data_IF_904862299209
#
_entry.id   IF_904862299209
#
_cell.length_a   1.000
_cell.length_b   1.000
_cell.length_c   1.000
_cell.angle_alpha   90.00
_cell.angle_beta   90.00
_cell.angle_gamma   90.00
#
_symmetry.space_group_name_H-M   'P 1'
#
loop_
_entity.id
_entity.type
_entity.pdbx_description
1 polymer ?
#
# COMPACT_ATOMS: atom_id res chain seq x y z
N UNK A 1 10.84 -30.53 4.54
CA UNK A 1 11.81 -30.75 3.04
C UNK A 1 12.53 -29.21 2.87
N UNK A 2 13.41 -29.04 3.29
CA UNK A 2 13.41 -28.02 3.01
C UNK A 2 14.63 -27.99 1.10
N UNK A 3 13.89 -27.06 0.70
CA UNK A 3 15.29 -27.03 -1.05
C UNK A 3 16.15 -26.03 -0.73
N UNK A 4 17.26 -26.07 -0.32
CA UNK A 4 18.27 -25.34 -0.45
C UNK A 4 18.11 -25.37 -2.07
N UNK A 5 18.01 -24.26 -2.37
CA UNK A 5 18.19 -23.92 -3.61
C UNK A 5 19.39 -23.10 -4.13
N UNK A 6 20.54 -24.15 -4.59
CA UNK A 6 21.88 -24.05 -5.15
C UNK A 6 22.07 -22.74 -6.01
N UNK A 7 23.33 -22.00 -5.28
CA UNK A 7 23.62 -20.74 -6.04
C UNK A 7 23.49 -20.36 -7.55
N UNK A 8 22.69 -19.44 -8.24
CA UNK A 8 22.61 -19.36 -9.63
C UNK A 8 23.01 -18.05 -9.76
N UNK A 9 23.96 -17.95 -10.30
CA UNK A 9 25.29 -16.72 -10.33
C UNK A 9 24.59 -15.31 -11.23
N UNK A 10 23.23 -15.00 -10.94
CA UNK A 10 22.11 -14.21 -11.54
C UNK A 10 21.71 -13.72 -10.09
N UNK A 11 20.97 -14.34 -9.12
CA UNK A 11 20.33 -14.07 -8.32
C UNK A 11 20.77 -13.24 -7.38
N UNK A 12 20.12 -12.42 -7.00
CA UNK A 12 20.56 -10.88 -5.98
C UNK A 12 20.81 -11.78 -4.46
N UNK A 13 21.94 -11.13 -4.18
CA UNK A 13 21.95 -11.75 -2.58
C UNK A 13 20.94 -11.45 -1.81
N UNK A 14 20.55 -12.79 -1.21
CA UNK A 14 19.77 -12.47 -0.26
C UNK A 14 19.96 -12.81 0.92
N UNK A 15 19.65 -11.98 1.96
CA UNK A 15 19.41 -12.71 3.07
C UNK A 15 18.57 -12.58 4.20
N UNK A 16 18.65 -13.98 5.44
CA UNK A 16 17.14 -14.41 6.10
C UNK A 16 17.30 -13.50 6.86
N UNK A 17 16.10 -12.98 7.34
CA UNK A 17 15.11 -12.22 8.27
C UNK A 17 14.08 -13.07 9.13
N UNK A 18 14.84 -12.99 10.36
CA UNK A 18 13.35 -14.04 11.73
C UNK A 18 12.94 -12.58 11.88
N UNK A 19 11.37 -12.61 11.75
CA UNK A 19 10.37 -11.69 12.10
C UNK A 19 9.05 -12.63 12.69
N UNK A 20 8.80 -11.84 14.30
CA UNK A 20 7.83 -12.27 15.06
C UNK A 20 6.86 -11.63 14.47
N UNK A 21 5.74 -12.53 13.76
CA UNK A 21 3.74 -12.36 13.41
C UNK A 21 3.02 -12.56 13.99
N UNK A 22 1.82 -11.73 14.10
CA UNK A 22 0.54 -12.27 14.73
C UNK A 22 0.10 -13.69 14.27
N UNK A 23 -0.12 -14.60 14.46
CA UNK A 23 -0.72 -15.79 14.06
C UNK A 23 -1.66 -15.63 12.58
N UNK A 24 -2.59 -14.92 13.02
CA UNK A 24 -3.54 -14.37 12.23
C UNK A 24 -3.68 -13.92 10.97
N UNK A 25 -2.17 -13.07 11.18
CA UNK A 25 -1.95 -12.39 9.89
C UNK A 25 -0.88 -13.32 9.05
N UNK A 26 -0.30 -14.20 9.61
CA UNK A 26 0.28 -14.96 8.65
C UNK A 26 -0.84 -16.05 7.73
N UNK A 27 -1.67 -16.75 8.66
CA UNK A 27 -3.00 -17.45 8.02
C UNK A 27 -3.75 -16.44 6.79
N UNK A 28 -3.70 -15.48 7.24
CA UNK A 28 -3.85 -13.81 6.06
C UNK A 28 -3.32 -13.87 4.83
N UNK A 29 -1.63 -14.08 5.10
CA UNK A 29 -0.64 -13.86 3.70
C UNK A 29 -0.77 -15.54 3.32
N UNK A 30 -0.71 -16.82 4.77
CA UNK A 30 -1.07 -18.29 3.76
C UNK A 30 -2.25 -18.05 2.65
N UNK A 31 -3.13 -17.71 3.16
CA UNK A 31 -4.13 -17.75 1.96
C UNK A 31 -4.25 -16.54 0.80
N UNK A 32 -3.65 -15.35 1.09
CA UNK A 32 -3.48 -14.28 -0.36
C UNK A 32 -2.09 -14.52 -1.14
N UNK A 33 -1.10 -15.14 -0.68
CA UNK A 33 -0.38 -14.65 -1.60
C UNK A 33 -0.14 -15.56 -2.71
N UNK A 34 -1.00 -16.69 -2.76
CA UNK A 34 -1.58 -17.49 -3.74
C UNK A 34 -2.27 -17.11 -4.85
N UNK A 35 -3.39 -16.51 -3.99
CA UNK A 35 -4.49 -16.27 -4.60
C UNK A 35 -3.66 -14.40 -5.67
N UNK A 36 -2.84 -13.74 -5.42
CA UNK A 36 -1.86 -12.63 -6.08
C UNK A 36 -0.91 -14.09 -6.72
N UNK A 37 -1.13 -14.83 -7.12
CA UNK A 37 0.35 -15.51 -8.00
C UNK A 37 1.61 -15.24 -7.78
N UNK A 38 2.03 -15.20 -6.65
CA UNK A 38 3.23 -15.27 -5.86
C UNK A 38 3.62 -16.82 -5.76
N UNK A 39 4.72 -17.26 -6.42
CA UNK A 39 5.37 -18.63 -5.82
C UNK A 39 5.64 -18.94 -4.76
N UNK A 40 5.91 -17.60 -3.97
CA UNK A 40 5.89 -18.38 -2.56
C UNK A 40 5.88 -16.94 -1.28
N UNK A 41 5.59 -16.94 -0.18
CA UNK A 41 5.19 -16.48 0.60
C UNK A 41 6.73 -15.08 0.93
N UNK A 42 7.84 -15.83 1.23
CA UNK A 42 9.07 -14.98 0.65
C UNK A 42 9.11 -14.30 -0.21
N UNK A 43 8.77 -14.45 -1.01
CA UNK A 43 8.32 -13.22 -2.38
C UNK A 43 7.27 -12.36 -2.32
N UNK A 44 6.12 -12.39 -1.71
CA UNK A 44 4.91 -11.75 -1.29
C UNK A 44 5.59 -10.70 -0.16
N UNK A 45 6.32 -11.18 0.89
CA UNK A 45 6.84 -10.88 1.94
C UNK A 45 7.99 -9.76 1.12
N UNK A 46 8.86 -10.19 0.50
CA UNK A 46 9.83 -9.21 -0.04
C UNK A 46 9.36 -8.14 -0.80
N UNK A 47 8.36 -8.46 -1.52
CA UNK A 47 7.46 -7.24 -2.70
C UNK A 47 6.72 -6.19 -1.86
N UNK A 48 6.13 -6.98 -0.20
CA UNK A 48 5.46 -6.12 0.64
C UNK A 48 6.58 -4.85 1.17
N UNK A 49 7.87 -5.60 1.21
CA UNK A 49 8.48 -4.63 1.61
C UNK A 49 9.27 -3.52 1.09
N UNK A 50 9.81 -4.36 0.10
CA UNK A 50 9.89 -3.37 -1.70
C UNK A 50 8.43 -1.95 -1.46
N UNK A 51 7.88 -2.55 -1.59
CA UNK A 51 6.72 -1.45 -1.40
C UNK A 51 6.59 -0.31 -0.07
N UNK A 52 7.14 -1.13 1.10
CA UNK A 52 7.09 -0.26 2.06
C UNK A 52 8.19 0.41 1.99
N UNK A 53 9.38 0.54 1.19
CA UNK A 53 10.55 1.47 0.74
C UNK A 53 10.53 2.69 -0.14
N UNK A 54 9.71 2.00 -1.03
CA UNK A 54 9.68 2.98 -2.43
C UNK A 54 7.84 2.56 -2.55
N UNK A 55 6.84 2.98 -1.78
CA UNK A 55 5.24 3.12 -2.19
C UNK A 55 5.25 2.93 -3.82
N UNK A 56 4.25 2.28 -4.61
CA UNK A 56 4.02 2.72 -5.58
C UNK A 56 2.94 3.17 -5.49
N UNK A 57 2.38 4.67 -4.83
CA UNK A 57 1.94 5.82 -4.92
C UNK A 57 2.55 6.56 -4.07
N UNK A 58 3.46 7.70 -4.06
CA UNK A 58 4.63 8.31 -3.61
C UNK A 58 3.05 9.34 -3.61
N UNK A 59 2.60 9.99 -2.86
CA UNK A 59 1.60 11.62 -3.16
C UNK A 59 3.53 12.20 -2.40
N UNK A 60 2.84 13.12 -3.81
CA UNK A 60 3.92 14.16 -3.10
C UNK A 60 3.88 14.99 -2.16
N UNK A 61 5.00 15.73 -1.53
CA UNK A 61 4.88 16.01 -0.26
C UNK A 61 4.09 17.43 -0.44
N UNK A 62 3.60 17.58 -1.21
CA UNK A 62 2.40 19.03 -1.28
C UNK A 62 1.12 18.02 -1.59
N UNK A 63 0.36 17.03 -1.87
CA UNK A 63 -0.12 16.69 -1.71
C UNK A 63 -1.02 16.13 -0.56
N UNK A 64 0.46 15.56 0.06
CA UNK A 64 0.44 15.15 1.30
C UNK A 64 0.06 16.31 2.40
N UNK A 65 0.64 17.42 2.26
CA UNK A 65 0.22 18.96 3.19
C UNK A 65 -1.13 19.18 2.32
N UNK A 66 -1.73 19.25 1.33
CA UNK A 66 -3.34 19.19 0.91
C UNK A 66 -3.84 18.66 2.06
N UNK A 67 -3.74 17.08 2.03
CA UNK A 67 -4.54 16.22 2.89
C UNK A 67 -4.71 16.60 4.27
N UNK A 68 -3.48 17.05 4.70
CA UNK A 68 -3.07 17.65 6.76
C UNK A 68 -4.03 18.80 6.28
N UNK A 69 -4.18 19.86 5.22
CA UNK A 69 -4.73 21.03 5.13
C UNK A 69 -6.43 20.79 5.34
N UNK A 70 -6.36 19.63 4.37
CA UNK A 70 -8.11 19.61 4.53
C UNK A 70 -8.76 18.73 5.53
N UNK A 71 -8.10 18.21 6.67
CA UNK A 71 -8.31 17.43 7.71
C UNK A 71 -8.57 18.84 8.59
N UNK A 72 -7.83 19.79 8.64
CA UNK A 72 -7.76 20.51 9.41
C UNK A 72 -8.93 21.57 9.29
N UNK A 73 -9.63 22.02 7.58
CA UNK A 73 -10.60 22.47 7.14
C UNK A 73 -11.99 21.83 7.61
N UNK A 74 -11.82 20.41 7.72
CA UNK A 74 -13.01 19.85 8.31
C UNK A 74 -13.21 19.42 9.47
N UNK A 75 -12.21 19.94 10.09
CA UNK A 75 -12.71 20.11 12.09
C UNK A 75 -12.81 21.12 12.54
N UNK A 76 -12.52 22.55 11.80
CA UNK A 76 -12.91 23.77 11.88
C UNK A 76 -14.05 24.21 11.09
N UNK A 77 -14.66 23.37 10.72
CA UNK A 77 -15.86 23.23 9.83
C UNK A 77 -15.82 24.53 8.78
N UNK A 78 -14.46 24.96 8.18
CA UNK A 78 -13.91 25.61 6.67
C UNK A 78 -13.83 24.69 5.38
N UNK A 79 -15.36 24.20 5.31
CA UNK A 79 -15.87 23.68 4.18
C UNK A 79 -17.10 24.30 3.15
N UNK A 80 -17.09 23.85 2.42
CA UNK A 80 -18.08 24.81 1.30
C UNK A 80 -19.12 23.31 1.10
N UNK A 81 -20.36 23.88 1.26
CA UNK A 81 -21.69 22.53 0.78
C UNK A 81 -21.00 21.76 -1.04
N UNK A 82 -21.67 20.90 -0.93
CA UNK A 82 -21.49 20.19 -2.07
C UNK A 82 -22.34 21.14 -2.96
N UNK A 83 -23.58 21.04 -3.45
CA UNK A 83 -24.17 21.99 -3.81
C UNK A 83 -23.48 23.27 -4.47
N UNK A 84 -22.77 24.29 -3.70
CA UNK A 84 -22.29 25.47 -3.79
C UNK A 84 -21.14 24.78 -4.90
N UNK A 85 -20.27 24.06 -4.85
CA UNK A 85 -19.41 23.29 -5.47
C UNK A 85 -19.32 22.76 -7.01
N UNK A 86 -20.88 22.16 -7.07
CA UNK A 86 -21.30 21.81 -8.09
C UNK A 86 -21.44 22.93 -8.99
N UNK A 87 -22.39 23.87 -8.63
CA UNK A 87 -22.67 25.38 -9.04
C UNK A 87 -21.54 25.97 -9.88
N UNK A 88 -20.29 25.81 -9.17
CA UNK A 88 -19.30 26.76 -9.19
C UNK A 88 -18.52 25.84 -10.46
N UNK A 89 -18.46 24.96 -10.48
CA UNK A 89 -17.89 23.83 -11.59
C UNK A 89 -18.87 23.19 -12.48
N UNK A 90 -20.16 23.43 -12.45
CA UNK A 90 -20.92 23.08 -13.53
C UNK A 90 -20.78 21.47 -13.73
N UNK A 91 -21.17 21.04 -12.48
CA UNK A 91 -21.20 19.49 -12.51
C UNK A 91 -22.61 18.84 -12.37
N UNK A 92 -23.08 18.64 -12.94
CA UNK A 92 -24.82 17.45 -12.80
C UNK A 92 -24.47 16.66 -11.88
N UNK A 93 -24.87 16.70 -11.05
CA UNK A 93 -25.39 15.66 -10.32
C UNK A 93 -25.92 14.24 -10.84
N UNK A 94 -26.62 13.83 -11.74
CA UNK A 94 -27.15 13.14 -12.50
C UNK A 94 -26.57 12.84 -13.38
N UNK A 95 -25.29 13.18 -13.48
CA UNK A 95 -24.85 12.40 -14.97
C UNK A 95 -23.69 11.33 -14.63
#
# INVERSE_FOLDING_TARGET
>A
MSTDADNTDNEPETTKIDVRVPTELLDQIDEEYHSRGYTSRSEAIRDALRAWVDPPVRLSDDVLADLAASREQRETGETIPLENVMDKYGVDPDE
#
